data_IF_653442355897
#
_entry.id   IF_653442355897
#
_cell.length_a   1.000
_cell.length_b   1.000
_cell.length_c   1.000
_cell.angle_alpha   90.00
_cell.angle_beta   90.00
_cell.angle_gamma   90.00
#
_symmetry.space_group_name_H-M   'P 1'
#
loop_
_entity.id
_entity.type
_entity.pdbx_description
1 polymer ?
#
# COMPACT_ATOMS: atom_id res chain seq x y z
N UNK A 1 18.70 -24.68 9.97
CA UNK A 1 17.55 -23.46 8.75
C UNK A 1 17.17 -24.40 7.96
N UNK A 2 15.56 -24.68 8.60
CA UNK A 2 14.78 -25.71 7.40
C UNK A 2 14.73 -25.46 6.38
N UNK A 3 15.38 -26.18 4.91
CA UNK A 3 15.66 -26.42 3.44
C UNK A 3 13.87 -26.75 3.14
N UNK A 4 12.99 -27.28 3.88
CA UNK A 4 11.36 -27.63 3.45
C UNK A 4 10.83 -26.23 3.52
N UNK A 5 10.80 -24.86 4.01
CA UNK A 5 10.55 -23.87 3.56
C UNK A 5 10.22 -23.46 2.58
N UNK A 6 8.92 -22.57 1.86
CA UNK A 6 8.75 -21.77 0.78
C UNK A 6 9.21 -20.36 1.38
N UNK A 7 9.84 -19.72 0.41
CA UNK A 7 10.04 -17.79 1.10
C UNK A 7 10.55 -17.19 0.30
N UNK A 8 9.92 -15.87 -0.13
CA UNK A 8 10.22 -14.91 -0.93
C UNK A 8 9.60 -13.79 -1.22
N UNK A 9 9.84 -12.73 -2.16
CA UNK A 9 9.06 -11.33 -2.28
C UNK A 9 8.28 -11.52 -3.11
N UNK A 10 7.31 -11.03 -3.39
CA UNK A 10 6.11 -10.96 -4.48
C UNK A 10 5.66 -9.57 -4.32
N UNK A 11 5.31 -8.85 -5.60
CA UNK A 11 4.90 -7.26 -5.80
C UNK A 11 3.71 -7.59 -5.83
N UNK A 12 2.66 -6.15 -5.38
CA UNK A 12 1.45 -6.68 -6.20
C UNK A 12 1.26 -5.14 -7.08
N UNK A 13 0.96 -5.44 -8.67
CA UNK A 13 1.09 -4.20 -9.42
C UNK A 13 -0.50 -4.09 -10.25
N UNK A 14 -0.70 -2.88 -10.58
CA UNK A 14 -2.03 -2.60 -10.81
C UNK A 14 -2.17 -1.18 -11.43
N UNK A 15 -3.69 -0.72 -11.68
CA UNK A 15 -3.71 0.59 -11.72
C UNK A 15 -4.42 0.94 -10.70
N UNK A 16 -4.19 2.44 -10.11
CA UNK A 16 -5.05 2.78 -8.98
C UNK A 16 -6.17 2.06 -8.90
N UNK A 17 -6.90 1.96 -7.39
CA UNK A 17 -8.04 1.62 -7.37
C UNK A 17 -8.36 0.25 -7.19
N UNK A 18 -7.68 -0.47 -7.89
CA UNK A 18 -7.83 -2.42 -7.99
C UNK A 18 -8.13 -2.89 -7.12
N UNK A 19 -7.68 -2.48 -5.75
CA UNK A 19 -7.52 -3.13 -4.21
C UNK A 19 -6.34 -3.78 -3.73
N UNK A 20 -5.46 -3.07 -4.48
CA UNK A 20 -4.09 -3.83 -4.15
C UNK A 20 -3.96 -4.05 -2.35
N UNK A 21 -3.82 -2.37 -1.95
CA UNK A 21 -3.76 -2.36 -0.46
C UNK A 21 -5.36 -3.02 0.37
N UNK A 22 -6.38 -3.13 -0.33
CA UNK A 22 -7.06 -4.03 0.71
C UNK A 22 -7.06 -5.42 0.41
N UNK A 23 -6.39 -6.47 -0.90
CA UNK A 23 -5.88 -7.72 -0.95
C UNK A 23 -4.88 -7.55 0.22
N UNK A 24 -3.74 -6.76 0.00
CA UNK A 24 -2.66 -7.20 1.29
C UNK A 24 -3.43 -7.09 2.84
N UNK A 25 -4.05 -5.79 2.96
CA UNK A 25 -4.72 -5.96 4.37
C UNK A 25 -5.32 -7.44 5.52
N UNK A 26 -6.25 -7.67 3.90
CA UNK A 26 -6.87 -8.88 4.12
C UNK A 26 -6.17 -9.84 4.18
N UNK A 27 -5.15 -10.22 3.52
CA UNK A 27 -4.33 -11.30 3.62
C UNK A 27 -3.71 -11.61 5.13
N UNK A 28 -3.06 -10.33 5.17
CA UNK A 28 -2.28 -10.03 6.75
C UNK A 28 -3.14 -10.21 7.70
N UNK A 29 -4.16 -9.72 7.78
CA UNK A 29 -5.88 -9.86 8.85
C UNK A 29 -5.40 -8.69 9.62
N UNK A 30 -4.91 -7.94 8.95
CA UNK A 30 -4.55 -6.44 9.76
C UNK A 30 -4.22 -4.65 8.84
N UNK A 31 -4.60 -3.78 9.27
CA UNK A 31 -4.68 -2.76 8.24
C UNK A 31 -3.27 -2.17 8.45
N UNK A 32 -2.56 -2.84 7.62
CA UNK A 32 -0.72 -2.16 7.75
C UNK A 32 -0.64 -1.09 6.59
N UNK A 33 -1.36 -1.35 5.24
CA UNK A 33 -1.46 -0.27 3.92
C UNK A 33 -2.74 0.45 4.22
N UNK A 34 -2.32 1.87 3.91
CA UNK A 34 -3.46 2.90 3.77
C UNK A 34 -3.95 2.73 2.32
N UNK A 35 -5.23 2.76 2.63
CA UNK A 35 -6.64 2.48 1.17
C UNK A 35 -7.21 3.79 1.26
N UNK A 36 -6.80 4.24 -0.05
CA UNK A 36 -7.90 5.44 -0.79
C UNK A 36 -7.80 5.33 -1.99
N UNK A 37 -9.50 6.30 -2.43
CA UNK A 37 -10.08 6.07 -4.00
C UNK A 37 -8.60 7.16 -4.72
N UNK A 38 -7.88 8.15 -3.80
CA UNK A 38 -6.96 8.93 -4.53
C UNK A 38 -5.46 8.21 -5.22
N UNK A 39 -5.42 8.79 -6.25
CA UNK A 39 -4.17 8.36 -6.83
C UNK A 39 -3.05 8.62 -5.59
N UNK A 40 -1.82 8.40 -5.99
CA UNK A 40 -0.64 8.41 -5.48
C UNK A 40 -1.06 8.15 -3.43
N UNK A 41 -1.71 6.75 -3.49
CA UNK A 41 -1.89 7.04 -1.94
C UNK A 41 -0.87 6.05 -1.32
N UNK A 42 -0.23 5.34 -1.78
CA UNK A 42 1.18 4.41 -1.54
C UNK A 42 2.00 5.59 -1.93
N UNK A 43 3.39 5.42 -0.69
CA UNK A 43 4.51 6.56 -1.25
C UNK A 43 5.74 6.61 -0.76
N UNK A 44 5.94 5.22 0.24
CA UNK A 44 6.71 4.60 0.42
C UNK A 44 6.44 3.12 -0.06
N UNK A 45 8.02 2.05 -0.02
CA UNK A 45 8.06 0.49 -0.20
C UNK A 45 7.78 0.12 1.30
N UNK A 46 6.64 -0.31 1.52
CA UNK A 46 6.48 -1.22 2.63
C UNK A 46 6.32 -2.46 2.35
N UNK A 47 7.16 -3.54 3.36
CA UNK A 47 7.17 -4.71 3.02
C UNK A 47 6.38 -5.59 4.52
N UNK A 48 5.30 -6.33 3.67
CA UNK A 48 4.40 -6.88 4.97
C UNK A 48 4.62 -8.48 4.65
N UNK A 49 4.59 -9.00 5.83
CA UNK A 49 4.97 -10.46 5.75
C UNK A 49 4.02 -11.41 6.32
N UNK A 50 3.33 -12.40 5.47
CA UNK A 50 2.59 -13.35 5.71
C UNK A 50 3.69 -14.42 5.93
N UNK A 51 2.93 -15.25 7.00
CA UNK A 51 3.40 -16.32 7.58
C UNK A 51 2.72 -17.70 7.75
N UNK A 52 2.99 -19.06 7.28
CA UNK A 52 2.13 -19.85 7.60
C UNK A 52 2.97 -21.08 7.76
N UNK A 53 2.48 -22.33 7.80
CA UNK A 53 3.05 -23.46 7.95
C UNK A 53 4.04 -23.98 6.85
N UNK A 54 3.37 -23.27 5.36
CA UNK A 54 4.60 -23.85 4.39
C UNK A 54 5.68 -22.60 4.03
N UNK A 55 5.38 -21.65 4.82
CA UNK A 55 6.94 -20.34 5.18
C UNK A 55 6.56 -19.17 4.78
N UNK A 56 6.71 -18.01 4.08
CA UNK A 56 6.95 -17.37 4.70
C UNK A 56 6.95 -15.97 2.49
N UNK A 57 5.21 -15.20 2.68
CA UNK A 57 5.46 -14.47 1.15
C UNK A 57 5.86 -13.04 2.03
N UNK A 58 6.85 -12.69 1.44
CA UNK A 58 7.33 -10.76 1.61
C UNK A 58 6.36 -10.22 0.92
N UNK A 59 5.19 -9.50 0.97
CA UNK A 59 4.86 -8.86 -0.06
C UNK A 59 5.10 -7.19 -0.17
N UNK A 60 5.74 -6.95 -0.89
CA UNK A 60 6.52 -5.72 -1.86
C UNK A 60 5.80 -4.72 -2.31
N UNK A 61 4.71 -3.84 -1.28
CA UNK A 61 3.84 -2.57 -1.73
C UNK A 61 4.51 -1.67 -2.16
N UNK A 62 4.46 -1.22 -3.40
CA UNK A 62 5.08 -0.17 -4.08
C UNK A 62 4.48 0.99 -4.45
N UNK A 63 4.95 2.08 -4.53
CA UNK A 63 3.94 3.83 -5.01
C UNK A 63 3.72 3.07 -6.65
N UNK A 64 2.63 3.56 -6.71
CA UNK A 64 1.96 2.96 -8.41
C UNK A 64 2.83 3.96 -9.17
N UNK A 65 3.30 3.70 -10.47
CA UNK A 65 4.06 4.04 -11.53
C UNK A 65 3.62 5.09 -12.23
N UNK A 66 3.77 6.25 -12.13
CA UNK A 66 3.29 7.43 -13.02
C UNK A 66 4.37 8.56 -13.12
N UNK A 67 3.99 10.09 -14.21
CA UNK A 67 5.28 10.60 -14.71
C UNK A 67 5.67 11.50 -13.47
N UNK A 68 6.63 11.18 -12.68
CA UNK A 68 7.61 11.80 -12.24
C UNK A 68 6.84 13.82 -12.32
N UNK A 69 6.46 14.82 -11.18
CA UNK A 69 6.36 15.91 -11.45
C UNK A 69 7.50 17.20 -10.09
N UNK A 70 8.18 15.98 -9.68
CA UNK A 70 8.89 16.71 -8.08
C UNK A 70 9.37 16.02 -8.23
N UNK A 71 10.65 15.68 -6.96
CA UNK A 71 11.67 15.01 -6.17
C UNK A 71 10.85 13.51 -5.56
N UNK A 72 9.85 13.98 -4.88
CA UNK A 72 9.01 13.10 -4.14
C UNK A 72 8.53 12.00 -5.41
N UNK A 73 8.17 12.60 -6.51
CA UNK A 73 7.40 11.52 -7.63
C UNK A 73 8.63 10.93 -8.07
N UNK A 74 9.75 11.49 -8.31
CA UNK A 74 11.02 11.03 -8.69
C UNK A 74 11.03 9.50 -7.93
N UNK A 75 11.16 10.03 -6.37
CA UNK A 75 11.69 8.69 -5.43
C UNK A 75 10.37 7.95 -5.03
N UNK A 76 9.36 7.76 -5.80
CA UNK A 76 8.26 7.07 -5.95
C UNK A 76 8.47 6.15 -7.29
N UNK A 77 8.61 6.60 -8.08
CA UNK A 77 9.34 6.37 -9.40
C UNK A 77 10.39 5.35 -9.30
N UNK A 78 11.56 5.28 -9.16
CA UNK A 78 12.67 4.58 -8.36
C UNK A 78 12.43 3.14 -7.77
N UNK A 79 11.51 3.65 -6.50
CA UNK A 79 10.87 2.21 -5.53
C UNK A 79 10.06 1.18 -6.45
N UNK A 80 9.41 2.27 -7.22
CA UNK A 80 8.41 1.40 -8.14
C UNK A 80 9.15 0.23 -9.45
N UNK A 81 10.40 1.19 -10.00
CA UNK A 81 11.12 0.34 -11.02
C UNK A 81 11.89 -0.73 -10.15
N UNK A 82 12.88 -0.09 -8.96
CA UNK A 82 13.13 -1.57 -8.31
C UNK A 82 12.63 -2.59 -7.93
N UNK A 83 11.55 -2.72 -7.16
CA UNK A 83 10.74 -3.75 -6.92
C UNK A 83 10.15 -4.53 -8.32
N UNK A 84 10.57 -4.24 -9.30
CA UNK A 84 10.18 -5.34 -10.68
C UNK A 84 11.29 -6.22 -10.88
N UNK A 85 12.10 -5.77 -10.55
CA UNK A 85 13.70 -6.80 -10.69
C UNK A 85 14.18 -7.47 -9.28
N UNK A 86 13.49 -7.63 -8.25
CA UNK A 86 13.95 -8.02 -7.04
C UNK A 86 13.30 -9.09 -6.28
N UNK A 87 11.85 -9.44 -7.17
CA UNK A 87 10.82 -10.38 -6.85
C UNK A 87 11.09 -11.55 -7.50
N UNK A 88 10.34 -12.68 -6.44
CA UNK A 88 10.37 -13.98 -7.13
C UNK A 88 8.57 -14.30 -7.99
N UNK A 89 7.87 -13.37 -7.42
CA UNK A 89 7.00 -13.43 -7.93
C UNK A 89 5.76 -12.12 -8.30
N UNK A 90 4.96 -12.05 -9.52
CA UNK A 90 4.27 -10.65 -9.42
C UNK A 90 3.03 -11.16 -9.23
N UNK A 91 2.20 -10.33 -8.96
CA UNK A 91 0.92 -10.51 -8.67
C UNK A 91 0.29 -8.83 -9.40
N UNK A 92 -0.44 -9.24 -10.19
CA UNK A 92 -0.80 -8.45 -11.48
C UNK A 92 -2.31 -8.64 -11.27
N UNK A 93 -2.95 -7.33 -10.03
CA UNK A 93 -4.21 -6.98 -9.71
C UNK A 93 -5.17 -6.27 -10.73
N UNK A 94 -6.47 -6.28 -11.46
CA UNK A 94 -7.10 -6.01 -12.33
C UNK A 94 -8.22 -5.76 -11.82
N UNK A 95 -9.29 -5.55 -12.28
CA UNK A 95 -11.14 -5.66 -11.84
C UNK A 95 -11.40 -5.98 -13.25
N UNK A 96 -12.52 -6.51 -12.65
CA UNK A 96 -13.39 -7.44 -13.86
C UNK A 96 -13.75 -6.31 -15.13
N UNK A 97 -12.95 -6.57 -16.45
CA UNK A 97 -13.35 -5.77 -17.59
C UNK A 97 -13.38 -6.50 -18.55
N UNK A 98 -13.84 -6.34 -19.64
CA UNK A 98 -14.14 -6.90 -21.58
C UNK A 98 -13.50 -5.68 -22.27
N UNK A 99 -12.76 -4.96 -21.24
CA UNK A 99 -12.05 -4.07 -22.59
C UNK A 99 -10.28 -3.74 -22.08
N UNK A 100 -9.62 -3.85 -22.51
CA UNK A 100 -8.17 -3.21 -22.32
C UNK A 100 -7.44 -2.08 -22.77
N UNK A 101 -7.36 -1.27 -22.49
CA UNK A 101 -7.19 0.41 -22.23
C UNK A 101 -5.73 0.55 -22.46
N UNK A 102 -4.98 1.71 -22.56
CA UNK A 102 -4.08 1.77 -22.37
C UNK A 102 -2.91 1.61 -21.11
N UNK A 103 -3.48 1.40 -20.16
CA UNK A 103 -2.86 1.30 -18.47
C UNK A 103 -2.44 -0.28 -18.45
N UNK A 104 -3.01 -0.88 -19.50
CA UNK A 104 -3.26 -2.59 -19.28
C UNK A 104 -1.83 -2.82 -20.10
N UNK A 105 -2.40 -2.04 -21.12
CA UNK A 105 -1.06 -2.32 -22.49
C UNK A 105 -0.21 -1.81 -22.08
N UNK A 106 0.23 -0.47 -21.63
CA UNK A 106 1.52 -0.15 -20.55
C UNK A 106 1.73 -1.45 -19.48
N UNK A 107 1.29 -1.77 -19.15
CA UNK A 107 2.03 -2.33 -17.85
C UNK A 107 2.14 -4.06 -18.68
N UNK A 108 1.80 -4.59 -19.91
CA UNK A 108 2.28 -5.79 -20.74
C UNK A 108 3.00 -5.35 -21.12
N UNK A 109 4.01 -4.19 -21.71
CA UNK A 109 4.93 -3.81 -22.26
C UNK A 109 5.96 -3.80 -20.78
N UNK A 110 5.71 -3.68 -19.52
CA UNK A 110 6.68 -3.33 -18.90
C UNK A 110 7.08 -4.88 -18.10
N UNK A 111 6.21 -5.71 -18.54
CA UNK A 111 6.01 -7.23 -17.97
C UNK A 111 6.47 -8.08 -18.52
N UNK A 112 6.79 -7.77 -20.32
CA UNK A 112 7.48 -8.22 -21.24
C UNK A 112 9.05 -8.35 -21.24
N UNK A 113 9.58 -7.58 -19.95
CA UNK A 113 11.05 -7.64 -20.08
C UNK A 113 11.12 -8.16 -18.58
N UNK A 114 10.22 -8.86 -18.14
CA UNK A 114 10.73 -9.66 -16.49
C UNK A 114 10.14 -10.66 -16.76
N UNK A 115 11.14 -11.47 -16.28
CA UNK A 115 11.71 -13.44 -16.61
C UNK A 115 10.85 -14.05 -15.57
N UNK A 116 10.22 -13.50 -14.41
CA UNK A 116 9.64 -14.21 -13.17
C UNK A 116 8.36 -14.25 -12.88
N UNK A 117 7.44 -15.37 -13.02
CA UNK A 117 6.10 -15.86 -12.60
C UNK A 117 5.09 -14.81 -12.63
N UNK A 118 4.51 -14.68 -13.58
CA UNK A 118 3.04 -13.12 -13.15
C UNK A 118 1.75 -14.05 -13.06
N UNK A 119 1.07 -13.64 -11.73
CA UNK A 119 -0.53 -14.38 -11.34
C UNK A 119 -1.02 -13.22 -11.90
N UNK A 120 -2.07 -13.21 -12.76
CA UNK A 120 -3.02 -12.54 -12.86
C UNK A 120 -3.93 -12.46 -11.61
N UNK A 121 -4.55 -11.79 -11.00
CA UNK A 121 -5.52 -11.89 -9.74
C UNK A 121 -6.74 -10.41 -10.19
N UNK A 122 -8.11 -11.10 -10.55
CA UNK A 122 -9.01 -10.06 -10.87
C UNK A 122 -9.55 -10.16 -9.69
N UNK A 123 -10.04 -9.00 -8.97
CA UNK A 123 -10.29 -8.66 -7.94
C UNK A 123 -11.62 -8.38 -8.05
N UNK A 124 -12.83 -7.88 -6.63
CA UNK A 124 -13.80 -7.44 -6.76
C UNK A 124 -14.88 -8.36 -7.18
N UNK A 125 -14.72 -9.39 -7.52
CA UNK A 125 -15.32 -10.41 -8.06
C UNK A 125 -17.08 -10.47 -7.11
N UNK A 126 -16.92 -9.79 -6.33
CA UNK A 126 -18.32 -9.57 -5.53
C UNK A 126 -19.32 -8.51 -6.03
N UNK A 127 -18.76 -7.87 -7.53
CA UNK A 127 -19.56 -6.70 -7.84
C UNK A 127 -19.50 -7.34 -9.23
N UNK A 128 -19.83 -8.70 -9.70
CA UNK A 128 -20.21 -8.99 -10.89
C UNK A 128 -21.14 -10.46 -10.84
N UNK A 129 -21.47 -10.61 -11.80
CA UNK A 129 -22.65 -12.24 -12.11
C UNK A 129 -21.38 -13.56 -12.05
N UNK A 130 -21.76 -14.42 -11.63
CA UNK A 130 -20.66 -15.98 -11.69
C UNK A 130 -20.79 -16.08 -13.04
N UNK A 131 -21.88 -15.95 -13.92
CA UNK A 131 -21.84 -16.13 -15.34
C UNK A 131 -20.64 -15.60 -16.10
N UNK A 132 -20.19 -14.17 -15.94
CA UNK A 132 -19.60 -13.33 -16.23
C UNK A 132 -17.83 -13.52 -15.75
N UNK A 133 -18.08 -13.98 -15.20
CA UNK A 133 -16.41 -14.48 -14.73
C UNK A 133 -15.30 -15.19 -15.89
N UNK A 134 -15.54 -16.09 -16.78
CA UNK A 134 -15.22 -16.91 -17.66
C UNK A 134 -14.84 -15.53 -18.86
N UNK A 135 -16.17 -14.99 -19.46
CA UNK A 135 -15.44 -13.57 -20.09
C UNK A 135 -14.27 -13.18 -20.15
N UNK A 136 -14.21 -12.33 -18.55
CA UNK A 136 -13.15 -11.81 -17.64
C UNK A 136 -11.60 -12.21 -18.10
N UNK A 137 -11.50 -13.97 -17.56
CA UNK A 137 -10.45 -14.32 -17.70
C UNK A 137 -10.17 -14.38 -19.23
N UNK A 138 -11.00 -14.46 -19.73
CA UNK A 138 -10.57 -14.72 -21.76
C UNK A 138 -10.23 -13.20 -22.13
N UNK A 139 -10.38 -12.50 -21.90
CA UNK A 139 -10.13 -10.95 -22.07
C UNK A 139 -9.04 -10.77 -21.57
N UNK A 140 -8.51 -10.80 -20.45
CA UNK A 140 -7.03 -10.77 -19.87
C UNK A 140 -5.79 -12.15 -20.67
N UNK A 141 -6.44 -13.07 -20.60
CA UNK A 141 -5.67 -13.93 -20.96
C UNK A 141 -4.71 -13.89 -22.30
N UNK A 142 -5.94 -13.23 -23.00
CA UNK A 142 -5.51 -12.79 -24.45
C UNK A 142 -4.14 -12.20 -24.32
N UNK A 143 -3.70 -10.84 -23.81
CA UNK A 143 -3.12 -10.06 -23.44
C UNK A 143 -1.57 -10.30 -22.91
N UNK A 144 -1.38 -11.40 -22.05
CA UNK A 144 0.01 -11.71 -21.84
C UNK A 144 -0.36 -13.39 -21.37
N UNK A 145 0.74 -13.86 -21.31
CA UNK A 145 0.76 -15.24 -20.85
C UNK A 145 1.45 -15.46 -19.29
N UNK A 146 0.03 -15.52 -18.78
CA UNK A 146 -0.03 -15.77 -17.25
C UNK A 146 0.27 -16.84 -16.79
N UNK A 147 1.32 -17.18 -15.43
CA UNK A 147 1.44 -17.87 -15.06
C UNK A 147 0.36 -18.92 -14.78
N UNK A 148 -0.78 -18.19 -13.81
CA UNK A 148 -1.91 -18.55 -13.38
C UNK A 148 -2.99 -17.46 -13.28
N UNK A 149 -3.95 -17.28 -13.09
CA UNK A 149 -5.45 -16.28 -13.15
C UNK A 149 -6.73 -16.77 -11.73
N UNK A 150 -5.88 -16.00 -11.06
CA UNK A 150 -6.90 -15.98 -9.68
C UNK A 150 -8.08 -14.83 -9.62
N UNK A 151 -9.46 -15.73 -9.77
CA UNK A 151 -10.35 -14.51 -9.09
C UNK A 151 -10.58 -14.52 -7.67
N UNK A 152 -10.42 -13.10 -7.53
CA UNK A 152 -10.62 -13.13 -5.87
C UNK A 152 -11.25 -11.95 -5.15
N UNK A 153 -12.74 -12.04 -4.41
CA UNK A 153 -12.90 -10.41 -3.54
C UNK A 153 -11.76 -10.06 -2.64
N UNK A 154 -10.98 -9.31 -2.51
CA UNK A 154 -10.34 -8.51 -1.49
C UNK A 154 -11.16 -8.16 -0.26
N UNK A 155 -12.18 -8.08 -0.64
CA UNK A 155 -13.24 -7.07 0.64
C UNK A 155 -13.90 -8.31 1.05
N UNK A 156 -14.76 -9.52 0.38
CA UNK A 156 -14.85 -10.02 1.20
C UNK A 156 -14.27 -11.89 2.19
N UNK A 157 -13.24 -12.07 1.15
CA UNK A 157 -12.16 -12.86 1.36
C UNK A 157 -12.31 -14.04 0.43
N UNK A 158 -13.27 -14.08 -0.65
CA UNK A 158 -13.17 -15.41 -1.33
C UNK A 158 -12.06 -15.60 -2.19
N UNK A 159 -11.37 -16.61 -2.81
CA UNK A 159 -10.62 -16.95 -3.27
C UNK A 159 -8.91 -16.72 -2.91
N UNK A 160 -9.10 -15.80 -1.60
CA UNK A 160 -7.76 -15.50 -1.16
C UNK A 160 -6.58 -16.78 -0.40
N UNK A 161 -7.31 -17.83 -0.23
CA UNK A 161 -6.40 -19.50 0.22
C UNK A 161 -6.03 -19.64 -1.24
N UNK A 162 -6.86 -19.75 -2.06
CA UNK A 162 -6.00 -20.24 -3.40
C UNK A 162 -4.85 -18.98 -3.95
N UNK A 163 -4.87 -17.75 -3.77
CA UNK A 163 -4.01 -16.80 -4.24
C UNK A 163 -2.80 -17.35 -3.40
N UNK A 164 -2.77 -17.77 -2.15
CA UNK A 164 -1.79 -17.90 -0.89
C UNK A 164 -1.26 -19.17 -1.45
N UNK A 165 -2.10 -20.31 -1.65
CA UNK A 165 -1.33 -21.22 -2.07
C UNK A 165 -1.02 -21.29 -3.61
N UNK A 166 -1.22 -20.58 -4.28
CA UNK A 166 -1.00 -20.53 -5.62
C UNK A 166 0.71 -19.86 -6.04
N UNK A 167 0.81 -18.68 -4.93
CA UNK A 167 1.88 -18.17 -4.87
C UNK A 167 2.77 -19.13 -4.37
N UNK A 168 2.96 -19.76 -3.42
CA UNK A 168 3.61 -20.74 -2.99
C UNK A 168 4.26 -22.04 -3.71
N UNK A 169 3.20 -22.13 -5.01
CA UNK A 169 3.72 -22.89 -5.73
C UNK A 169 5.35 -22.15 -6.65
N UNK A 170 5.15 -21.61 -6.70
CA UNK A 170 5.98 -20.41 -7.21
C UNK A 170 7.52 -20.05 -6.27
N UNK A 171 7.20 -19.96 -5.22
CA UNK A 171 8.35 -19.21 -4.03
C UNK A 171 8.99 -20.02 -4.02
N UNK A 172 10.67 -19.74 -3.85
CA UNK A 172 12.06 -20.86 -3.77
C UNK A 172 11.50 -21.77 -2.58
N UNK A 173 12.34 -22.49 -2.55
CA UNK A 173 13.06 -23.08 -0.91
C UNK A 173 14.04 -22.21 -0.47
N UNK A 174 13.70 -21.58 0.98
CA UNK A 174 14.80 -20.98 1.39
C UNK A 174 14.67 -20.82 3.11
N UNK A 175 15.11 -19.88 3.82
CA UNK A 175 14.72 -19.44 4.90
C UNK A 175 14.09 -18.74 5.27
N UNK A 176 13.24 -18.27 6.21
CA UNK A 176 12.40 -17.19 6.93
C UNK A 176 13.13 -16.06 6.57
N UNK A 177 12.49 -14.94 6.03
CA UNK A 177 13.29 -13.64 5.90
C UNK A 177 13.05 -13.03 7.40
N UNK A 178 12.00 -13.04 8.06
CA UNK A 178 11.30 -12.65 8.98
C UNK A 178 11.13 -13.69 10.42
N UNK A 179 11.16 -13.09 11.40
CA UNK A 179 10.53 -13.86 12.55
C UNK A 179 9.05 -14.13 12.41
N UNK A 180 8.43 -15.27 13.25
CA UNK A 180 7.41 -15.98 12.35
C UNK A 180 5.65 -14.82 13.24
N UNK A 181 6.19 -13.38 14.05
CA UNK A 181 5.18 -11.91 14.83
C UNK A 181 5.37 -11.34 13.80
N UNK A 182 6.75 -11.27 12.97
CA UNK A 182 6.65 -9.95 11.88
C UNK A 182 5.60 -10.04 10.83
N UNK A 183 5.22 -8.92 10.79
CA UNK A 183 3.80 -8.72 9.69
C UNK A 183 4.12 -7.09 8.65
N UNK A 184 5.28 -6.13 9.37
CA UNK A 184 5.76 -5.78 8.17
C UNK A 184 7.28 -5.15 9.01
N UNK A 185 8.22 -4.51 7.74
CA UNK A 185 9.53 -3.74 8.28
C UNK A 185 8.80 -2.24 8.88
N UNK A 186 7.44 -1.75 9.14
CA UNK A 186 7.66 -0.72 9.01
C UNK A 186 7.46 -0.27 10.68
N UNK A 187 7.65 0.44 11.35
CA UNK A 187 8.12 0.99 12.52
C UNK A 187 6.38 1.67 13.03
N UNK A 188 5.67 1.02 14.15
CA UNK A 188 4.48 1.37 14.60
C UNK A 188 4.47 2.97 14.58
N UNK A 189 5.30 4.00 14.33
CA UNK A 189 5.58 5.13 14.81
C UNK A 189 4.54 5.69 13.09
N UNK A 190 5.21 4.67 12.13
CA UNK A 190 5.42 5.10 10.65
C UNK A 190 3.71 4.67 10.18
N UNK A 191 3.24 3.34 10.84
CA UNK A 191 1.50 3.32 10.23
C UNK A 191 0.64 3.77 10.73
N UNK A 192 1.02 4.73 12.38
CA UNK A 192 -0.17 5.92 12.54
C UNK A 192 0.15 6.97 11.46
N UNK A 193 1.45 7.67 11.27
CA UNK A 193 1.50 8.37 10.66
C UNK A 193 0.68 8.52 9.41
N UNK A 194 0.72 7.24 8.67
CA UNK A 194 0.14 6.54 7.44
C UNK A 194 -1.30 6.61 7.40
N UNK A 195 -1.99 5.92 9.03
CA UNK A 195 -3.37 6.40 8.61
C UNK A 195 -4.19 7.52 9.27
N UNK A 196 -3.11 8.66 9.98
CA UNK A 196 -3.66 9.72 9.75
C UNK A 196 -3.43 10.16 8.58
N UNK A 197 -2.50 10.32 7.94
CA UNK A 197 -2.56 10.45 5.92
C UNK A 197 -4.08 9.85 5.28
N UNK A 198 -4.45 8.85 5.62
CA UNK A 198 -5.44 8.35 4.97
C UNK A 198 -6.81 8.76 5.15
N UNK A 199 -6.68 8.91 6.50
CA UNK A 199 -7.78 10.22 6.81
C UNK A 199 -7.88 11.63 6.26
N UNK A 200 -6.74 12.17 5.79
CA UNK A 200 -6.34 13.81 5.63
C UNK A 200 -6.90 13.51 3.77
N UNK A 201 -6.32 12.01 3.26
CA UNK A 201 -6.75 11.74 1.95
C UNK A 201 -8.40 11.51 1.41
N UNK A 202 -8.79 11.08 2.11
CA UNK A 202 -10.11 10.64 2.42
C UNK A 202 -10.87 12.04 2.31
N UNK A 203 -10.73 12.63 3.35
CA UNK A 203 -11.67 14.08 3.78
C UNK A 203 -11.19 15.90 3.56
N UNK A 204 -9.85 15.58 2.60
CA UNK A 204 -9.55 16.70 1.41
C UNK A 204 -10.17 16.51 0.40
N UNK A 205 -9.81 17.90 -0.56
CA UNK A 205 -10.13 17.34 -2.12
C UNK A 205 -9.11 18.58 -2.54
N UNK A 206 -9.21 18.06 -4.27
CA UNK A 206 -8.37 18.87 -4.97
C UNK A 206 -7.00 18.11 -5.08
N UNK A 207 -6.31 19.23 -4.89
CA UNK A 207 -4.50 18.36 -5.13
C UNK A 207 -4.04 19.00 -3.36
N UNK A 208 -4.84 19.75 -2.69
CA UNK A 208 -4.50 19.40 -1.53
C UNK A 208 -3.72 17.93 -0.59
N UNK A 209 -4.89 17.13 -1.09
CA UNK A 209 -4.06 15.96 0.01
C UNK A 209 -2.78 15.47 -0.49
N UNK A 210 -2.47 15.28 -2.19
CA UNK A 210 -1.15 15.44 -2.53
C UNK A 210 0.08 16.25 -2.03
N UNK A 211 -0.19 17.39 -1.42
CA UNK A 211 0.56 18.28 -0.57
C UNK A 211 0.82 18.16 0.33
N UNK A 212 0.59 16.83 1.17
CA UNK A 212 0.72 17.08 2.60
C UNK A 212 1.28 15.53 3.23
N UNK A 213 2.00 15.72 4.59
CA UNK A 213 3.45 14.88 4.85
C UNK A 213 2.76 14.84 6.23
N UNK A 214 2.81 13.30 7.41
CA UNK A 214 2.39 13.09 8.65
C UNK A 214 3.64 12.60 9.62
N UNK A 215 3.59 13.50 10.09
CA UNK A 215 5.19 12.68 10.93
C UNK A 215 4.70 12.81 12.66
N UNK A 216 5.18 11.65 13.04
CA UNK A 216 4.22 11.64 14.52
C UNK A 216 5.89 12.22 15.46
N UNK A 217 5.86 13.26 16.00
CA UNK A 217 6.96 14.16 17.05
C UNK A 217 6.91 13.13 18.07
N UNK A 218 5.82 12.22 18.60
CA UNK A 218 5.97 11.30 19.40
C UNK A 218 5.17 10.64 19.96
N UNK A 219 5.31 9.50 20.36
CA UNK A 219 4.50 8.07 20.58
C UNK A 219 5.08 7.54 21.77
N UNK A 220 4.20 7.81 23.02
CA UNK A 220 4.43 7.51 24.52
C UNK A 220 3.46 6.91 24.63
N UNK A 221 4.31 5.35 25.07
CA UNK A 221 3.04 4.07 25.61
C UNK A 221 2.87 4.03 27.44
N UNK A 222 1.97 3.85 27.83
CA UNK A 222 1.87 4.20 29.13
C UNK A 222 0.79 2.98 29.83
N UNK A 223 0.53 2.35 30.90
CA UNK A 223 0.12 1.31 31.20
C UNK A 223 -1.40 1.24 30.54
N UNK A 224 -2.15 2.40 30.21
CA UNK A 224 -3.41 1.82 29.89
C UNK A 224 -3.87 2.76 28.24
N UNK A 225 -3.14 3.83 28.19
CA UNK A 225 -2.71 4.51 26.60
C UNK A 225 -1.50 4.79 25.98
N UNK A 226 -2.00 5.03 24.88
CA UNK A 226 -0.91 5.54 23.71
C UNK A 226 -0.77 7.35 23.76
N UNK A 227 0.21 7.99 24.17
CA UNK A 227 0.09 8.87 23.93
C UNK A 227 0.99 9.73 22.61
N UNK A 228 -0.09 9.92 21.49
CA UNK A 228 0.76 10.47 19.86
C UNK A 228 0.70 12.37 20.11
N UNK A 229 1.46 12.34 19.22
CA UNK A 229 1.73 13.68 19.03
C UNK A 229 1.95 13.76 17.60
N UNK A 230 1.27 14.46 16.49
CA UNK A 230 1.58 14.18 15.34
C UNK A 230 1.45 15.54 14.73
N UNK A 231 2.47 15.84 13.70
CA UNK A 231 2.28 17.38 12.63
C UNK A 231 1.81 16.87 11.28
N UNK A 232 0.59 17.37 10.71
CA UNK A 232 0.10 17.49 9.27
C UNK A 232 0.91 18.19 8.90
N UNK A 233 2.09 17.62 7.80
CA UNK A 233 2.90 19.24 7.35
C UNK A 233 2.04 19.79 5.59
N UNK A 234 2.17 20.38 5.70
CA UNK A 234 1.52 21.10 3.90
C UNK A 234 2.16 22.03 3.40
N UNK A 235 2.03 22.45 2.12
CA UNK A 235 2.97 23.64 1.32
C UNK A 235 2.85 24.68 1.28
N UNK A 236 1.77 25.31 1.78
CA UNK A 236 0.71 26.61 1.92
C UNK A 236 0.25 26.55 2.77
N UNK A 237 -0.28 27.90 3.59
CA UNK A 237 -0.67 28.67 4.52
C UNK A 237 -2.42 28.50 4.27
N UNK A 238 -2.69 28.48 2.93
CA UNK A 238 -4.39 28.69 2.38
C UNK A 238 -4.73 27.12 2.35
N UNK A 239 -3.46 26.19 1.76
CA UNK A 239 -3.84 24.88 2.75
C UNK A 239 -4.17 24.36 4.32
N UNK A 240 -3.42 24.71 4.79
CA UNK A 240 -3.07 25.17 6.58
C UNK A 240 -4.77 25.32 6.89
N UNK A 241 -5.32 26.54 6.27
CA UNK A 241 -7.00 26.68 6.84
C UNK A 241 -7.43 25.81 6.26
N UNK A 242 -7.65 25.24 5.17
CA UNK A 242 -8.31 23.87 5.07
C UNK A 242 -8.53 22.78 5.44
N UNK A 243 -6.96 22.66 5.81
CA UNK A 243 -6.71 21.41 6.81
C UNK A 243 -7.70 21.54 8.53
N UNK A 244 -7.13 22.61 8.76
CA UNK A 244 -7.98 22.90 10.00
C UNK A 244 -9.56 22.87 9.71
N UNK A 245 -10.08 23.74 8.88
CA UNK A 245 -11.46 23.73 8.29
C UNK A 245 -12.30 25.07 9.44
N UNK A 246 -13.27 25.22 8.95
CA UNK A 246 -13.87 26.49 10.04
C UNK A 246 -13.82 25.66 11.29
N UNK A 247 -13.65 26.37 12.16
CA UNK A 247 -13.41 26.35 13.86
C UNK A 247 -12.87 25.05 13.93
N UNK A 248 -11.63 24.53 13.17
CA UNK A 248 -10.73 23.50 13.73
C UNK A 248 -11.68 22.23 13.15
N UNK A 249 -13.20 22.14 12.47
CA UNK A 249 -13.61 20.80 12.32
C UNK A 249 -13.53 20.10 11.34
N UNK A 250 -12.32 20.44 10.47
CA UNK A 250 -12.04 19.15 9.69
C UNK A 250 -10.71 18.48 10.14
N UNK A 251 -9.27 19.19 11.02
CA UNK A 251 -8.67 18.96 12.20
C UNK A 251 -9.17 17.56 12.92
N UNK A 252 -10.60 18.24 13.55
CA UNK A 252 -11.09 17.29 14.86
C UNK A 252 -11.55 16.33 13.74
N UNK A 253 -11.97 16.26 12.77
CA UNK A 253 -12.52 14.82 12.05
C UNK A 253 -11.63 14.18 11.37
N UNK A 254 -10.80 14.33 11.03
CA UNK A 254 -9.12 13.89 10.32
C UNK A 254 -9.25 12.98 12.04
N UNK A 255 -8.55 13.47 13.19
CA UNK A 255 -8.35 12.94 14.41
C UNK A 255 -9.20 11.96 15.21
N UNK A 256 -10.71 12.29 14.74
CA UNK A 256 -11.37 11.23 15.61
C UNK A 256 -11.26 10.07 15.15
N UNK A 257 -11.20 10.21 13.23
CA UNK A 257 -11.04 8.75 12.40
C UNK A 257 -9.71 8.34 12.50
N UNK A 258 -8.70 9.15 12.74
CA UNK A 258 -7.46 8.19 12.66
C UNK A 258 -7.38 7.84 14.08
N UNK A 259 -7.48 8.49 15.38
CA UNK A 259 -7.45 7.66 16.30
C UNK A 259 -7.99 6.26 16.38
N UNK A 260 -9.40 6.39 15.79
CA UNK A 260 -10.11 4.70 16.22
C UNK A 260 -9.21 3.71 15.17
N UNK A 261 -8.90 3.97 13.78
CA UNK A 261 -7.86 3.25 13.27
C UNK A 261 -7.01 2.32 14.24
N UNK A 262 -6.31 3.53 14.57
CA UNK A 262 -4.98 3.69 15.50
C UNK A 262 -5.35 2.98 16.87
N UNK A 263 -6.04 3.36 17.28
CA UNK A 263 -6.30 2.56 18.56
C UNK A 263 -7.28 0.70 18.37
N UNK A 264 -7.95 0.49 17.20
CA UNK A 264 -7.67 -0.78 16.64
C UNK A 264 -6.79 -1.51 16.41
N UNK A 265 -5.60 -1.11 15.61
CA UNK A 265 -4.33 -1.59 15.85
C UNK A 265 -3.17 -1.63 16.78
N UNK A 266 -3.27 -1.17 17.57
CA UNK A 266 -2.48 -0.89 19.28
C UNK A 266 -3.16 -1.99 20.10
N UNK A 267 -4.32 -1.96 19.93
CA UNK A 267 -5.10 -2.83 21.22
C UNK A 267 -5.59 -1.64 22.06
N UNK A 268 -5.14 -0.81 22.08
CA UNK A 268 -5.14 0.31 23.33
C UNK A 268 -5.83 1.79 23.18
N UNK A 269 -6.29 2.12 24.24
CA UNK A 269 -7.03 3.63 24.48
C UNK A 269 -5.73 4.63 23.66
N UNK A 270 -5.92 5.68 22.87
CA UNK A 270 -5.49 6.58 21.60
C UNK A 270 -5.76 7.75 22.36
N UNK A 271 -4.45 8.40 22.89
CA UNK A 271 -4.93 10.15 23.02
C UNK A 271 -4.08 10.60 21.36
N UNK A 272 -4.32 11.02 20.84
CA UNK A 272 -3.77 11.72 19.56
C UNK A 272 -4.08 13.41 19.40
N UNK A 273 -2.78 13.56 19.79
CA UNK A 273 -2.99 15.58 19.62
C UNK A 273 -2.22 15.60 17.74
N UNK A 274 -3.01 16.80 16.97
CA UNK A 274 -3.07 16.93 15.54
C UNK A 274 -2.47 18.12 15.67
N UNK A 275 -1.32 18.70 14.90
CA UNK A 275 -1.17 19.96 14.58
C UNK A 275 -1.05 20.52 12.69
N UNK A 276 -0.80 21.48 12.49
CA UNK A 276 -1.14 21.74 11.27
C UNK A 276 -0.17 22.73 10.96
N UNK A 277 1.57 22.20 10.22
CA UNK A 277 2.71 22.72 10.33
C UNK A 277 2.86 23.41 8.60
N UNK A 278 3.03 24.55 7.80
CA UNK A 278 3.90 25.04 6.82
C UNK A 278 4.84 24.84 6.95
N UNK A 279 5.13 24.17 5.53
CA UNK A 279 6.66 23.62 4.89
C UNK A 279 6.38 23.92 3.53
N UNK A 280 7.48 25.17 3.04
CA UNK A 280 7.02 25.63 1.79
C UNK A 280 7.78 24.53 1.09
N UNK A 281 7.37 24.01 -0.59
CA UNK A 281 8.57 23.33 -1.50
C UNK A 281 9.09 21.79 -0.54
N UNK A 282 8.48 20.99 0.53
CA UNK A 282 9.14 20.25 0.79
C UNK A 282 9.10 19.03 -0.38
N UNK A 283 8.27 18.73 -0.71
CA UNK A 283 7.99 17.54 -2.21
C UNK A 283 9.24 17.72 -3.03
N UNK A 284 10.21 18.86 -3.08
CA UNK A 284 11.45 19.62 -3.74
C UNK A 284 12.35 19.50 -2.69
N UNK A 285 12.53 19.42 -1.74
CA UNK A 285 13.60 19.16 -0.46
C UNK A 285 13.93 17.81 -0.07
N UNK A 286 15.20 17.06 -0.78
CA UNK A 286 15.84 15.70 -0.44
C UNK A 286 15.76 15.99 1.06
N UNK A 287 16.20 16.61 1.76
CA UNK A 287 16.36 16.77 3.17
C UNK A 287 14.85 16.93 4.25
N UNK A 288 13.53 17.04 3.57
CA UNK A 288 12.75 17.21 4.48
C UNK A 288 12.00 15.98 3.84
N UNK A 289 11.87 15.50 2.37
CA UNK A 289 11.63 14.12 2.20
C UNK A 289 12.30 13.07 3.07
N UNK A 290 13.61 13.18 3.28
CA UNK A 290 14.45 12.24 3.90
C UNK A 290 13.54 12.29 5.77
N UNK A 291 13.45 13.28 5.97
CA UNK A 291 12.64 13.55 7.34
C UNK A 291 11.46 12.75 7.66
N UNK A 292 10.76 13.40 6.40
CA UNK A 292 9.30 12.45 6.50
C UNK A 292 9.46 11.25 6.26
N UNK A 293 10.31 10.70 6.51
CA UNK A 293 10.10 9.16 6.02
C UNK A 293 10.49 8.69 4.50
N UNK A 294 10.73 9.06 3.95
CA UNK A 294 10.62 9.25 2.52
C UNK A 294 12.55 8.68 2.07
N UNK A 295 13.28 8.11 2.89
CA UNK A 295 14.51 8.22 1.94
C UNK A 295 15.27 7.87 1.18
N UNK A 296 15.76 7.74 -0.06
CA UNK A 296 16.02 7.35 -1.02
C UNK A 296 17.38 5.68 -0.81
N UNK A 297 17.58 5.92 0.12
CA UNK A 297 18.84 4.91 0.63
C UNK A 297 18.23 3.50 1.28
N UNK A 298 16.65 3.94 1.55
CA UNK A 298 15.78 2.65 1.73
C UNK A 298 15.56 1.86 0.75
N UNK A 299 15.81 2.71 -0.65
CA UNK A 299 15.44 1.76 -2.01
C UNK A 299 16.81 1.15 -2.86
N UNK A 300 18.33 1.36 -1.58
CA UNK A 300 19.23 0.46 -2.70
C UNK A 300 19.34 -0.81 -1.33
#
# INVERSE_FOLDING_TARGET
MDSNKKSGFVTLIGRPNVGKSTLMNKIIGQKIAITSNKPQTTRNRIQTVYTCDEGQIIFVDTPGIHKAKNKLGDYMVNAAKKSFNEVDVILWLVEPSDFIGAGEKSITEDLSKVKVPVILVINKMDTIVYNEVLKYIDTYRKIYDFAEIIPVSAKKGDGIDDLISTVFKYLPYGPMFYDEETVTDQPVKQIAAEMIREKALHRLSEEIPHGIAVVIESMKETKKSVEIEATIICERDSHKGIIIGKQGSMLKRIGIDSRKDIEHMLEKHVNLKLWVKVKKDWRDSDFLIKNFGYDKKELD
#
